data_IF_914926207653
#
_entry.id   IF_914926207653
#
_cell.length_a   1.000
_cell.length_b   1.000
_cell.length_c   1.000
_cell.angle_alpha   90.00
_cell.angle_beta   90.00
_cell.angle_gamma   90.00
#
_symmetry.space_group_name_H-M   'P 1'
#
loop_
_entity.id
_entity.type
_entity.pdbx_description
1 polymer ?
#
# COMPACT_ATOMS: atom_id res chain seq x y z
N UNK A 1 -42.29 31.93 -4.02
CA UNK A 1 -41.64 31.62 -5.73
C UNK A 1 -39.96 31.55 -5.69
N UNK A 2 -39.22 30.77 -5.61
CA UNK A 2 -37.79 31.06 -5.87
C UNK A 2 -37.34 30.38 -7.44
N UNK A 3 -36.06 31.15 -7.80
CA UNK A 3 -35.86 30.65 -9.19
C UNK A 3 -35.04 29.56 -9.09
N UNK A 4 -34.96 28.87 -10.32
CA UNK A 4 -33.98 27.82 -10.36
C UNK A 4 -32.57 28.01 -10.53
N UNK A 5 -32.13 27.58 -9.43
CA UNK A 5 -30.42 27.11 -9.42
C UNK A 5 -29.46 27.03 -10.21
N UNK A 6 -29.35 27.35 -11.36
CA UNK A 6 -28.62 26.92 -12.59
C UNK A 6 -26.61 26.65 -11.88
N UNK A 7 -26.08 25.17 -11.63
CA UNK A 7 -25.05 24.68 -11.82
C UNK A 7 -23.93 25.45 -12.48
N UNK A 8 -22.90 26.72 -12.27
CA UNK A 8 -22.04 26.77 -13.03
C UNK A 8 -21.08 25.87 -13.40
N UNK A 9 -21.18 25.40 -14.71
CA UNK A 9 -20.40 24.16 -15.06
C UNK A 9 -18.51 24.93 -14.91
N UNK A 10 -17.97 23.77 -13.89
CA UNK A 10 -16.22 23.95 -13.40
C UNK A 10 -15.80 23.49 -14.74
N UNK A 11 -14.79 24.29 -15.67
CA UNK A 11 -14.30 23.92 -16.82
C UNK A 11 -13.20 22.98 -16.50
N UNK A 12 -13.18 21.91 -16.78
CA UNK A 12 -12.05 20.33 -16.76
C UNK A 12 -10.92 21.27 -17.17
N UNK A 13 -10.21 21.61 -16.60
CA UNK A 13 -8.64 21.65 -16.59
C UNK A 13 -8.22 20.51 -17.02
N UNK A 14 -7.99 20.47 -18.16
CA UNK A 14 -6.92 18.95 -18.95
C UNK A 14 -5.16 19.18 -18.41
N UNK A 15 -5.13 18.23 -17.91
CA UNK A 15 -3.49 18.43 -17.67
C UNK A 15 -2.44 18.06 -18.59
N UNK A 16 -2.18 19.15 -19.01
CA UNK A 16 -0.96 19.12 -19.96
C UNK A 16 -0.09 18.03 -19.65
N UNK A 17 -0.10 17.88 -20.97
CA UNK A 17 1.26 16.41 -21.48
C UNK A 17 2.26 17.33 -21.40
N UNK A 18 3.14 17.07 -20.12
CA UNK A 18 4.76 17.37 -20.04
C UNK A 18 5.51 16.24 -21.16
N UNK A 19 5.85 16.70 -22.39
CA UNK A 19 7.18 16.30 -23.66
C UNK A 19 7.94 15.93 -22.48
N UNK A 20 8.09 14.63 -22.96
CA UNK A 20 9.76 13.65 -22.15
C UNK A 20 10.53 13.96 -23.51
N UNK A 21 11.64 15.00 -22.76
CA UNK A 21 12.32 15.29 -23.28
C UNK A 21 13.45 14.28 -23.52
N UNK A 22 13.86 13.20 -24.65
CA UNK A 22 15.01 12.76 -24.65
C UNK A 22 16.19 13.19 -24.93
N UNK A 23 17.06 14.05 -23.89
CA UNK A 23 18.70 14.10 -23.50
C UNK A 23 19.36 13.31 -22.30
N UNK A 24 20.05 12.65 -22.42
CA UNK A 24 21.22 12.33 -23.54
C UNK A 24 22.13 11.36 -22.00
N UNK A 25 22.80 10.89 -23.24
CA UNK A 25 24.23 10.36 -22.30
C UNK A 25 24.35 9.84 -21.05
N UNK A 26 25.25 8.28 -21.46
CA UNK A 26 25.44 7.73 -19.98
C UNK A 26 26.10 8.93 -18.73
N UNK A 27 26.38 9.56 -18.07
CA UNK A 27 27.43 10.21 -16.71
C UNK A 27 27.77 8.27 -15.90
N UNK A 28 28.68 7.87 -16.69
CA UNK A 28 29.30 6.81 -15.44
C UNK A 28 29.63 8.17 -14.02
N UNK A 29 28.77 8.42 -13.31
CA UNK A 29 29.34 8.71 -11.96
C UNK A 29 30.09 7.84 -11.43
N UNK A 30 31.55 8.38 -11.60
CA UNK A 30 32.54 7.95 -10.54
C UNK A 30 32.32 8.33 -9.57
N UNK A 31 31.63 7.68 -8.48
CA UNK A 31 31.43 7.56 -6.71
C UNK A 31 32.53 8.33 -6.14
N UNK A 32 32.36 9.81 -6.26
CA UNK A 32 33.64 10.00 -5.01
C UNK A 32 33.32 9.58 -3.82
N UNK A 33 34.27 9.00 -2.87
CA UNK A 33 33.74 8.07 -1.90
C UNK A 33 33.51 9.14 -0.47
N UNK A 34 33.48 10.14 -0.68
CA UNK A 34 32.88 11.18 -0.08
C UNK A 34 31.43 10.92 0.03
N UNK A 35 30.42 10.81 -1.25
CA UNK A 35 28.77 10.52 -1.77
C UNK A 35 28.37 9.99 -1.37
N UNK A 36 29.17 8.24 -0.57
CA UNK A 36 28.57 7.35 -0.07
C UNK A 36 28.29 7.33 1.71
N UNK A 37 29.02 8.44 2.05
CA UNK A 37 28.85 8.36 3.16
C UNK A 37 27.71 9.27 4.18
N UNK A 38 26.86 10.03 3.08
CA UNK A 38 25.50 11.17 3.12
C UNK A 38 24.63 10.01 2.67
N UNK A 39 24.66 8.66 1.80
CA UNK A 39 23.27 7.69 1.65
C UNK A 39 22.79 6.55 2.76
N UNK A 40 24.20 6.23 3.56
CA UNK A 40 24.13 5.27 4.66
C UNK A 40 22.94 5.87 5.72
N UNK A 41 23.05 7.23 6.04
CA UNK A 41 22.07 7.97 7.05
C UNK A 41 20.49 7.87 6.67
N UNK A 42 19.92 7.80 5.72
CA UNK A 42 19.04 8.12 5.39
C UNK A 42 18.18 6.97 4.98
N UNK A 43 18.74 5.87 4.38
CA UNK A 43 18.12 3.94 4.41
C UNK A 43 18.48 3.75 5.96
N UNK A 44 19.26 4.13 6.87
CA UNK A 44 19.39 3.39 8.17
C UNK A 44 17.79 4.65 9.02
N UNK A 45 17.43 5.45 8.78
CA UNK A 45 16.04 5.84 9.36
C UNK A 45 15.01 5.20 8.98
N UNK A 46 14.52 4.87 7.76
CA UNK A 46 14.16 4.02 7.28
C UNK A 46 13.92 2.87 7.67
N UNK A 47 14.86 2.63 7.51
CA UNK A 47 15.11 0.95 8.37
C UNK A 47 14.94 0.71 9.40
N UNK A 48 14.71 2.12 10.69
CA UNK A 48 14.59 2.22 12.08
C UNK A 48 13.12 2.04 11.95
N UNK A 49 12.47 2.92 11.42
CA UNK A 49 10.88 3.12 11.79
C UNK A 49 10.20 1.61 11.10
N UNK A 50 10.63 0.90 9.71
CA UNK A 50 10.47 0.04 9.62
C UNK A 50 10.37 -1.34 10.87
N UNK A 51 11.99 -1.08 11.36
CA UNK A 51 11.56 -1.99 12.61
C UNK A 51 11.17 -1.68 13.69
N UNK A 52 10.92 -0.12 14.10
CA UNK A 52 9.68 0.00 15.00
C UNK A 52 8.48 -0.36 14.73
N UNK A 53 8.14 -0.05 13.58
CA UNK A 53 6.61 -0.94 13.22
C UNK A 53 6.44 -2.71 13.31
N UNK A 54 7.21 -3.09 12.92
CA UNK A 54 7.65 -4.63 13.11
C UNK A 54 7.60 -5.01 14.56
N UNK A 55 8.32 -4.28 15.27
CA UNK A 55 8.02 -5.03 16.90
C UNK A 55 6.61 -4.63 17.72
N UNK A 56 6.02 -3.05 17.17
CA UNK A 56 4.43 -2.84 17.52
C UNK A 56 3.66 -3.72 17.17
N UNK A 57 4.03 -3.70 15.89
CA UNK A 57 2.99 -5.07 15.24
C UNK A 57 3.04 -6.21 15.79
N UNK A 58 4.13 -6.86 15.84
CA UNK A 58 4.48 -8.34 16.66
C UNK A 58 3.86 -8.08 17.98
N UNK A 59 3.98 -6.79 18.56
CA UNK A 59 3.11 -7.03 20.24
C UNK A 59 1.84 -6.76 20.07
N UNK A 60 1.48 -6.55 19.21
CA UNK A 60 -0.50 -6.59 18.99
C UNK A 60 -0.33 -7.80 18.21
N UNK A 61 0.10 -8.52 17.46
CA UNK A 61 -0.05 -10.01 17.09
C UNK A 61 -0.05 -10.84 18.54
N UNK A 62 0.65 -11.00 19.27
CA UNK A 62 1.19 -11.80 20.59
C UNK A 62 -0.53 -11.94 21.34
N UNK A 63 -0.76 -10.65 21.22
CA UNK A 63 -2.63 -10.94 21.84
C UNK A 63 -3.49 -10.87 21.04
N UNK A 64 -3.59 -11.43 19.46
CA UNK A 64 -4.20 -10.84 18.53
C UNK A 64 -5.33 -12.18 18.56
N UNK A 65 -6.56 -12.14 18.78
CA UNK A 65 -7.30 -13.40 18.59
C UNK A 65 -8.65 -13.22 17.77
N UNK A 66 -9.21 -11.92 17.11
CA UNK A 66 -10.15 -11.67 15.89
C UNK A 66 -9.57 -10.53 15.46
N UNK A 67 -10.40 -9.90 14.35
CA UNK A 67 -10.42 -8.67 13.94
C UNK A 67 -10.87 -7.85 14.71
N UNK A 68 -10.10 -6.44 15.38
CA UNK A 68 -11.00 -5.99 16.42
C UNK A 68 -12.05 -4.68 15.34
N UNK A 69 -12.79 -4.14 16.15
CA UNK A 69 -13.63 -3.25 15.39
C UNK A 69 -12.89 -2.24 14.68
N UNK A 70 -13.35 -1.72 13.58
CA UNK A 70 -12.26 -0.80 12.60
C UNK A 70 -13.81 -0.21 12.04
N UNK A 71 -13.91 1.26 12.86
CA UNK A 71 -14.28 2.17 12.60
C UNK A 71 -14.34 2.88 11.17
N UNK A 72 -14.06 2.71 9.93
CA UNK A 72 -13.94 2.62 8.79
C UNK A 72 -15.22 1.73 8.09
N UNK A 73 -15.34 0.51 8.49
CA UNK A 73 -16.63 -0.56 8.64
C UNK A 73 -17.67 -0.36 9.43
N UNK A 74 -18.38 0.24 9.69
CA UNK A 74 -19.15 0.41 11.33
C UNK A 74 -19.81 -0.44 11.03
N UNK A 75 -20.63 -1.08 9.88
CA UNK A 75 -21.68 -1.84 9.05
C UNK A 75 -21.84 -3.38 9.46
N UNK A 76 -22.77 -3.82 9.62
CA UNK A 76 -22.90 -5.25 9.45
C UNK A 76 -22.33 -6.02 8.31
N UNK A 77 -22.04 -5.11 6.87
CA UNK A 77 -21.63 -5.62 5.80
C UNK A 77 -20.51 -5.35 5.55
N UNK A 78 -19.43 -6.52 5.84
CA UNK A 78 -18.42 -6.60 6.47
C UNK A 78 -17.10 -6.48 5.09
N UNK A 79 -17.79 -6.65 3.56
CA UNK A 79 -17.24 -6.96 2.49
C UNK A 79 -16.26 -6.19 2.21
N UNK A 80 -16.55 -4.63 2.31
CA UNK A 80 -14.95 -4.06 2.17
C UNK A 80 -14.24 -3.94 3.11
N UNK A 81 -14.25 -4.46 4.21
CA UNK A 81 -13.07 -4.41 5.39
C UNK A 81 -12.12 -5.45 4.94
N UNK A 82 -13.03 -6.98 4.10
CA UNK A 82 -12.30 -7.80 3.95
C UNK A 82 -11.48 -7.68 2.48
N UNK A 83 -11.88 -7.11 2.02
CA UNK A 83 -11.41 -6.26 0.31
C UNK A 83 -10.38 -5.76 0.59
N UNK A 84 -10.45 -4.78 1.60
CA UNK A 84 -9.83 -3.96 1.58
C UNK A 84 -8.13 -4.21 2.72
N UNK A 85 -8.11 -5.19 3.61
CA UNK A 85 -7.29 -5.95 4.52
C UNK A 85 -6.56 -6.50 3.37
N UNK A 86 -7.40 -7.63 2.11
CA UNK A 86 -6.66 -8.29 1.14
C UNK A 86 -5.77 -7.56 0.58
N UNK A 87 -6.03 -6.11 0.16
CA UNK A 87 -5.70 -5.71 -0.54
C UNK A 87 -4.21 -4.72 0.07
N UNK A 88 -4.51 -4.70 1.00
CA UNK A 88 -3.43 -3.75 2.08
C UNK A 88 -2.37 -4.58 2.41
N UNK A 89 -2.61 -6.05 2.78
CA UNK A 89 -1.48 -6.81 2.65
C UNK A 89 -0.61 -6.78 1.78
N UNK A 90 -1.17 -7.09 0.36
CA UNK A 90 -0.51 -7.16 -0.78
C UNK A 90 0.10 -5.99 -1.03
N UNK A 91 -0.46 -4.93 -1.06
CA UNK A 91 0.27 -3.71 -1.30
C UNK A 91 1.69 -3.54 -0.52
N UNK A 92 1.01 -3.68 0.75
CA UNK A 92 2.40 -3.74 2.09
C UNK A 92 3.71 -4.55 1.50
N UNK A 93 3.22 -5.58 1.11
CA UNK A 93 4.32 -7.23 1.05
C UNK A 93 5.00 -6.15 -0.52
N UNK A 94 4.35 -5.98 -1.32
CA UNK A 94 4.92 -5.51 -2.39
C UNK A 94 5.95 -4.29 -2.46
N UNK A 95 5.21 -2.97 -1.42
CA UNK A 95 5.76 -1.72 -1.15
C UNK A 95 7.71 -2.02 -0.50
N UNK A 96 7.62 -3.21 0.54
CA UNK A 96 7.96 -3.50 1.60
C UNK A 96 9.35 -4.28 0.50
N UNK A 97 8.78 -5.18 -0.40
CA UNK A 97 9.63 -5.79 -1.05
C UNK A 97 10.74 -5.35 -2.25
N UNK A 98 10.01 -4.13 -2.51
CA UNK A 98 10.57 -3.02 -3.72
C UNK A 98 11.56 -2.26 -3.09
N UNK A 99 11.92 -2.15 -1.39
CA UNK A 99 12.75 -1.91 -1.09
C UNK A 99 13.88 -2.76 -0.50
N UNK A 100 13.78 -4.16 -0.55
CA UNK A 100 14.69 -4.92 0.64
C UNK A 100 14.26 -5.17 2.01
N UNK A 101 13.14 -4.69 2.33
CA UNK A 101 12.94 -4.80 3.67
C UNK A 101 12.29 -5.73 4.21
N UNK A 102 12.02 -6.44 5.17
CA UNK A 102 11.44 -7.69 5.95
C UNK A 102 9.96 -6.62 5.96
N UNK A 103 8.85 -7.98 5.72
CA UNK A 103 7.48 -7.92 5.18
C UNK A 103 6.53 -8.29 6.84
N UNK A 104 7.40 -8.63 7.61
CA UNK A 104 6.77 -8.83 8.96
C UNK A 104 5.86 -7.82 8.89
N UNK A 105 6.02 -6.45 8.94
CA UNK A 105 4.93 -5.63 9.55
C UNK A 105 3.51 -5.58 8.31
N UNK A 106 3.40 -6.16 7.66
CA UNK A 106 1.87 -6.38 6.47
C UNK A 106 1.55 -7.80 7.10
N UNK A 107 2.20 -8.64 8.67
CA UNK A 107 1.54 -9.29 8.88
C UNK A 107 0.11 -9.38 9.86
N UNK A 108 0.01 -8.07 10.37
CA UNK A 108 -1.65 -7.14 10.55
C UNK A 108 -2.50 -7.42 9.45
N UNK A 109 -2.24 -7.26 8.42
CA UNK A 109 -3.49 -7.56 7.23
C UNK A 109 -3.80 -9.02 7.27
N UNK A 110 -2.97 -9.59 6.94
CA UNK A 110 -3.08 -11.36 7.15
C UNK A 110 -3.65 -11.62 7.91
N UNK A 111 -3.45 -11.09 9.37
CA UNK A 111 -4.53 -11.78 10.05
C UNK A 111 -5.54 -11.31 10.11
N UNK A 112 -6.27 -10.19 9.73
CA UNK A 112 -7.20 -9.43 9.69
C UNK A 112 -7.98 -9.91 8.62
N UNK A 113 -7.31 -9.97 7.68
CA UNK A 113 -8.53 -10.59 6.45
C UNK A 113 -8.62 -12.00 6.63
N UNK A 114 -7.50 -13.25 7.20
CA UNK A 114 -8.17 -14.04 7.25
C UNK A 114 -9.19 -14.70 7.83
N UNK A 115 -9.03 -13.56 9.15
CA UNK A 115 -10.10 -13.51 10.21
C UNK A 115 -11.62 -13.61 9.53
N UNK A 116 -11.54 -12.29 8.75
CA UNK A 116 -13.27 -12.01 8.09
C UNK A 116 -13.58 -11.97 6.87
N UNK A 117 -12.46 -12.66 5.95
CA UNK A 117 -12.93 -12.79 4.31
C UNK A 117 -13.10 -15.01 4.35
N UNK A 118 -14.04 -14.73 3.67
CA UNK A 118 -14.50 -16.30 3.47
C UNK A 118 -13.54 -16.73 2.87
N UNK A 119 -13.14 -17.61 3.25
CA UNK A 119 -12.17 -19.06 2.73
C UNK A 119 -12.04 -18.73 1.15
N UNK A 120 -13.20 -19.13 0.36
CA UNK A 120 -13.49 -19.41 -0.78
C UNK A 120 -13.58 -17.61 -1.88
N UNK A 121 -13.47 -16.53 -0.99
CA UNK A 121 -13.20 -15.27 -1.38
C UNK A 121 -11.61 -15.31 -1.69
N UNK A 122 -10.73 -15.49 -1.16
CA UNK A 122 -9.56 -15.57 -0.69
C UNK A 122 -8.77 -16.15 -1.88
N UNK A 123 -9.41 -17.76 -1.60
CA UNK A 123 -8.68 -18.92 -2.55
C UNK A 123 -8.67 -18.28 -4.03
N UNK A 124 -10.37 -18.28 -4.60
CA UNK A 124 -10.25 -17.53 -5.90
C UNK A 124 -9.81 -15.90 -6.10
N UNK A 125 -9.58 -15.07 -5.17
CA UNK A 125 -8.44 -13.97 -5.28
C UNK A 125 -7.10 -14.40 -5.20
N UNK A 126 -6.66 -15.13 -4.72
CA UNK A 126 -5.07 -15.72 -4.92
C UNK A 126 -4.64 -16.45 -6.59
N UNK A 127 -5.85 -17.31 -6.79
CA UNK A 127 -6.05 -17.77 -8.00
C UNK A 127 -5.75 -16.76 -8.69
N UNK A 128 -6.75 -15.76 -9.23
CA UNK A 128 -6.50 -14.56 -10.17
C UNK A 128 -5.23 -13.55 -9.90
N UNK A 129 -4.62 -13.51 -9.05
CA UNK A 129 -3.38 -13.15 -8.80
C UNK A 129 -2.68 -13.86 -9.51
N UNK A 130 -2.36 -14.81 -9.03
CA UNK A 130 -1.15 -15.57 -10.05
C UNK A 130 -1.64 -16.12 -11.18
N UNK A 131 -2.96 -16.13 -11.98
CA UNK A 131 -3.19 -15.84 -13.27
C UNK A 131 -2.93 -14.51 -14.23
N UNK A 132 -2.40 -13.42 -12.67
CA UNK A 132 -2.28 -12.00 -13.44
C UNK A 132 -4.05 -11.78 -14.25
N UNK A 133 -5.09 -11.98 -13.72
CA UNK A 133 -6.21 -11.58 -14.13
C UNK A 133 -6.97 -10.94 -13.22
N UNK A 134 -6.30 -10.48 -11.83
CA UNK A 134 -6.86 -9.98 -10.42
C UNK A 134 -7.57 -8.51 -10.96
N UNK A 135 -8.76 -8.49 -10.69
CA UNK A 135 -9.29 -7.01 -10.46
C UNK A 135 -8.65 -5.88 -9.58
N UNK A 136 -8.32 -6.02 -8.72
CA UNK A 136 -7.89 -5.28 -7.84
C UNK A 136 -6.18 -4.42 -8.06
N UNK A 137 -5.84 -3.35 -8.27
CA UNK A 137 -4.54 -2.58 -7.71
C UNK A 137 -3.74 -3.02 -6.91
N UNK A 138 -2.87 -3.91 -6.59
CA UNK A 138 -1.59 -4.55 -6.06
C UNK A 138 -0.36 -3.64 -6.52
#
# INVERSE_FOLDING_TARGET
MWPPYRPRRTARLHPHRLSRNTYTAGIKVTLSSSLQLLQVSIDDIFLTEVKMAEEDIQAKLQNYRTAPFDARFPNSNQTRNCWSNYLDFYRCQKALDAKGVDTAPCDWYKRVFTSICPISWVQKWNDQREAGNFPGKI
#
